data_IF_696630217482
#
_entry.id   IF_696630217482
#
_cell.length_a   1.000
_cell.length_b   1.000
_cell.length_c   1.000
_cell.angle_alpha   90.00
_cell.angle_beta   90.00
_cell.angle_gamma   90.00
#
_symmetry.space_group_name_H-M   'P 1'
#
loop_
_entity.id
_entity.type
_entity.pdbx_description
1 polymer ?
#
# COMPACT_ATOMS: atom_id res chain seq x y z
N UNK A 1 -12.91 24.79 13.06
CA UNK A 1 -12.44 25.59 11.83
C UNK A 1 -11.83 24.45 10.93
N UNK A 2 -11.45 23.06 11.20
CA UNK A 2 -10.58 21.86 10.40
C UNK A 2 -11.67 21.24 9.62
N UNK A 3 -12.90 20.86 10.15
CA UNK A 3 -14.39 20.38 9.85
C UNK A 3 -15.47 20.97 8.73
N UNK A 4 -14.73 22.67 9.09
CA UNK A 4 -15.65 23.54 8.20
C UNK A 4 -14.73 23.74 6.73
N UNK A 5 -13.62 24.06 7.08
CA UNK A 5 -12.82 23.76 5.82
C UNK A 5 -12.96 22.49 5.18
N UNK A 6 -12.69 21.16 5.47
CA UNK A 6 -12.79 20.17 4.71
C UNK A 6 -14.48 20.28 3.66
N UNK A 7 -15.34 20.29 4.53
CA UNK A 7 -16.84 20.61 4.14
C UNK A 7 -16.34 21.39 3.06
N UNK A 8 -15.74 22.46 2.45
CA UNK A 8 -15.65 23.29 1.35
C UNK A 8 -14.81 22.68 0.08
N UNK A 9 -14.32 21.33 0.48
CA UNK A 9 -13.36 20.84 -0.18
C UNK A 9 -14.04 19.76 -1.13
N UNK A 10 -13.69 20.52 -2.36
CA UNK A 10 -14.24 19.28 -3.87
C UNK A 10 -13.91 17.96 -3.31
N UNK A 11 -14.77 16.50 -3.67
CA UNK A 11 -14.50 15.44 -4.09
C UNK A 11 -13.69 15.08 -5.10
N UNK A 12 -13.78 15.75 -6.08
CA UNK A 12 -12.84 15.35 -7.39
C UNK A 12 -11.97 17.38 -7.57
N UNK A 13 -10.60 17.37 -7.48
CA UNK A 13 -9.84 18.37 -7.96
C UNK A 13 -8.92 17.86 -9.59
N UNK A 14 -9.52 18.84 -10.59
CA UNK A 14 -8.75 19.05 -11.86
C UNK A 14 -7.51 19.68 -12.06
N UNK A 15 -6.65 19.67 -12.84
CA UNK A 15 -5.67 20.58 -13.11
C UNK A 15 -5.83 20.42 -14.83
N UNK A 16 -4.57 20.75 -15.38
CA UNK A 16 -4.25 20.26 -16.74
C UNK A 16 -3.50 19.46 -16.86
N UNK A 17 -2.88 18.25 -16.15
CA UNK A 17 -1.94 17.64 -15.86
C UNK A 17 -2.81 16.41 -15.29
N UNK A 18 -3.62 16.62 -13.86
CA UNK A 18 -4.45 15.64 -12.75
C UNK A 18 -5.76 16.14 -12.52
N UNK A 19 -5.99 14.69 -12.30
CA UNK A 19 -7.48 14.69 -11.75
C UNK A 19 -6.61 14.05 -10.24
N UNK A 20 -7.23 14.44 -8.95
CA UNK A 20 -7.13 13.98 -7.80
C UNK A 20 -8.37 13.78 -7.20
N UNK A 21 -8.52 12.47 -6.39
CA UNK A 21 -10.05 11.57 -6.11
C UNK A 21 -9.58 10.94 -5.09
N UNK A 22 -10.09 10.99 -4.02
CA UNK A 22 -9.75 9.86 -2.82
C UNK A 22 -10.18 8.49 -3.29
N UNK A 23 -10.46 7.91 -4.17
CA UNK A 23 -10.87 6.50 -4.39
C UNK A 23 -10.68 6.09 -6.02
N UNK A 24 -11.69 6.62 -6.78
CA UNK A 24 -11.94 6.50 -7.90
C UNK A 24 -12.54 7.26 -8.75
N UNK A 25 -13.11 7.13 -9.69
CA UNK A 25 -13.89 8.07 -10.84
C UNK A 25 -14.47 6.78 -11.74
N UNK A 26 -15.90 7.47 -12.22
CA UNK A 26 -16.57 6.12 -12.89
C UNK A 26 -16.57 7.01 -14.48
N UNK A 27 -16.65 7.60 -14.52
CA UNK A 27 -16.82 8.82 -15.85
C UNK A 27 -15.76 9.89 -15.76
N UNK A 28 -14.96 10.14 -16.96
CA UNK A 28 -14.13 11.67 -17.52
C UNK A 28 -14.73 12.72 -17.38
N UNK A 29 -16.56 12.66 -17.81
CA UNK A 29 -16.86 13.52 -16.94
C UNK A 29 -17.59 13.82 -15.44
N UNK A 30 -16.48 14.46 -15.46
CA UNK A 30 -15.77 15.02 -13.33
C UNK A 30 -17.65 15.38 -13.01
N UNK A 31 -18.44 15.96 -14.01
CA UNK A 31 -19.92 16.37 -12.92
C UNK A 31 -20.48 14.69 -12.82
N UNK A 32 -20.16 14.07 -13.47
CA UNK A 32 -21.49 13.13 -13.48
C UNK A 32 -21.21 11.88 -12.31
N UNK A 33 -20.15 12.13 -11.63
CA UNK A 33 -19.33 10.94 -10.55
C UNK A 33 -20.17 10.93 -9.34
N UNK A 34 -20.62 10.28 -8.92
CA UNK A 34 -21.24 10.25 -7.83
C UNK A 34 -20.71 10.10 -6.40
N UNK A 35 -20.82 10.63 -5.34
CA UNK A 35 -19.34 11.14 -4.41
C UNK A 35 -19.30 9.58 -3.45
N UNK A 36 -20.29 8.86 -3.59
CA UNK A 36 -19.72 7.40 -3.06
C UNK A 36 -18.50 6.51 -3.85
N UNK A 37 -18.63 6.22 -5.00
CA UNK A 37 -17.51 5.97 -6.25
C UNK A 37 -16.30 6.62 -5.75
N UNK A 38 -16.61 8.04 -5.72
CA UNK A 38 -15.24 8.63 -5.20
C UNK A 38 -14.63 9.00 -3.80
N UNK A 39 -15.75 8.42 -3.23
CA UNK A 39 -14.78 7.39 -1.65
C UNK A 39 -14.40 6.43 -1.32
N UNK A 40 -15.15 5.36 -2.20
CA UNK A 40 -15.38 3.76 -1.56
C UNK A 40 -14.35 3.20 -2.71
N UNK A 41 -14.54 3.37 -3.84
CA UNK A 41 -14.23 2.05 -5.08
C UNK A 41 -12.78 1.69 -4.89
N UNK A 42 -12.67 0.28 -4.06
CA UNK A 42 -11.65 -0.47 -4.28
C UNK A 42 -10.77 -0.68 -5.46
N UNK A 43 -9.52 -0.69 -5.00
CA UNK A 43 -8.55 -1.22 -5.75
C UNK A 43 -8.72 -0.43 -7.82
N UNK A 44 -8.85 0.79 -7.57
CA UNK A 44 -8.93 1.80 -8.84
C UNK A 44 -7.60 1.48 -9.31
N UNK A 45 -6.74 1.68 -8.89
CA UNK A 45 -4.94 1.19 -9.80
C UNK A 45 -5.50 -0.03 -10.44
N UNK A 46 -6.03 -1.11 -10.44
CA UNK A 46 -6.45 -2.06 -11.60
C UNK A 46 -7.13 -1.73 -12.57
N UNK A 47 -7.96 -0.40 -12.95
CA UNK A 47 -9.16 -0.22 -13.80
C UNK A 47 -8.26 -0.37 -14.86
N UNK A 48 -9.21 -0.93 -16.33
CA UNK A 48 -8.69 -1.65 -17.28
C UNK A 48 -8.47 -0.74 -18.56
N UNK A 49 -8.87 0.45 -18.38
CA UNK A 49 -8.51 1.72 -19.06
C UNK A 49 -7.93 2.58 -18.85
N UNK A 50 -6.74 3.38 -19.84
CA UNK A 50 -6.03 3.93 -19.87
C UNK A 50 -6.37 5.19 -19.47
N UNK A 51 -6.68 6.12 -18.87
CA UNK A 51 -6.40 8.16 -18.51
C UNK A 51 -6.01 8.61 -19.76
N UNK A 52 -6.80 9.62 -19.82
CA UNK A 52 -5.49 10.63 -20.95
C UNK A 52 -5.11 11.49 -20.03
N UNK A 53 -4.96 11.80 -18.80
CA UNK A 53 -4.99 12.54 -17.53
C UNK A 53 -3.99 11.53 -16.54
N UNK A 54 -3.09 12.10 -15.81
CA UNK A 54 -3.02 11.09 -13.86
C UNK A 54 -3.92 11.22 -13.68
N UNK A 55 -4.57 10.37 -12.83
CA UNK A 55 -5.53 10.47 -11.87
C UNK A 55 -4.42 10.01 -10.85
N UNK A 56 -4.77 10.77 -9.34
CA UNK A 56 -4.16 10.26 -8.04
C UNK A 56 -5.24 9.79 -7.54
N UNK A 57 -5.25 8.96 -6.57
CA UNK A 57 -5.61 8.47 -5.87
C UNK A 57 -4.93 8.19 -4.02
N UNK A 58 -6.24 7.85 -3.53
CA UNK A 58 -5.60 7.11 -2.19
C UNK A 58 -6.56 6.13 -1.84
N UNK A 59 -7.35 5.75 -0.78
CA UNK A 59 -8.02 4.40 -0.19
C UNK A 59 -7.44 3.44 -0.39
N UNK A 60 -6.92 2.85 -0.88
CA UNK A 60 -6.47 1.43 -1.17
C UNK A 60 -4.32 1.91 -1.54
N UNK A 61 -4.12 1.07 -0.22
CA UNK A 61 -2.86 0.91 -0.09
C UNK A 61 -2.28 0.73 -0.97
N UNK A 62 -0.89 1.57 -1.52
CA UNK A 62 -0.33 1.17 -2.62
C UNK A 62 0.30 -0.15 -2.64
N UNK A 63 0.92 -0.58 -1.35
CA UNK A 63 1.40 -1.88 -0.79
C UNK A 63 0.79 -3.07 -1.44
N UNK A 64 -0.51 -3.02 -1.24
CA UNK A 64 -1.59 -3.82 -2.26
C UNK A 64 -1.55 -4.17 -3.60
N UNK A 65 -0.87 -3.32 -4.24
CA UNK A 65 -0.90 -3.46 -5.71
C UNK A 65 1.03 -4.09 -6.22
N UNK A 66 1.63 -4.14 -5.06
CA UNK A 66 2.74 -5.06 -5.21
C UNK A 66 2.81 -6.94 -5.14
N UNK A 67 3.54 -7.06 -5.88
CA UNK A 67 3.83 -8.88 -6.28
C UNK A 67 5.11 -9.11 -5.55
N UNK A 68 6.16 -8.48 -5.62
CA UNK A 68 7.69 -9.08 -4.98
C UNK A 68 7.44 -8.55 -3.55
N UNK A 69 8.30 -7.25 -3.55
CA UNK A 69 8.51 -6.62 -2.71
C UNK A 69 7.65 -5.70 -2.03
N UNK A 70 7.24 -5.70 -1.10
CA UNK A 70 5.78 -4.78 -0.14
C UNK A 70 6.79 -3.12 -0.26
N UNK A 71 5.78 -2.16 -0.82
CA UNK A 71 6.51 -0.73 -0.88
C UNK A 71 5.53 -0.45 -0.42
N UNK A 72 5.41 0.99 0.37
CA UNK A 72 4.21 1.85 0.92
C UNK A 72 4.57 3.17 0.07
N UNK A 73 5.60 3.56 -0.96
CA UNK A 73 5.51 4.47 -1.78
C UNK A 73 4.57 4.51 -2.72
N UNK A 74 4.41 5.56 -3.44
CA UNK A 74 3.09 5.85 -4.16
C UNK A 74 3.49 4.68 -5.44
N UNK A 75 2.58 3.71 -5.92
CA UNK A 75 2.67 3.06 -6.89
C UNK A 75 2.00 3.69 -7.91
N UNK A 76 3.18 3.76 -9.00
CA UNK A 76 2.52 4.07 -10.56
C UNK A 76 2.17 3.17 -11.69
N UNK A 77 0.76 3.13 -11.92
CA UNK A 77 0.27 2.30 -12.84
C UNK A 77 0.56 2.41 -14.46
N UNK A 78 0.26 1.48 -15.13
CA UNK A 78 0.70 1.82 -16.91
C UNK A 78 -0.78 2.53 -17.17
N UNK A 79 -1.66 2.87 -16.56
CA UNK A 79 -3.01 3.27 -16.57
C UNK A 79 -3.50 4.65 -16.76
N UNK A 80 -1.67 5.51 -16.39
CA UNK A 80 -2.20 6.36 -15.63
C UNK A 80 -2.84 7.12 -14.55
N UNK A 81 -2.97 6.07 -13.67
CA UNK A 81 -3.68 5.98 -12.14
C UNK A 81 -1.80 6.14 -11.19
N UNK A 82 -1.99 7.12 -10.30
CA UNK A 82 -1.09 6.98 -9.17
C UNK A 82 -2.03 6.71 -7.66
N UNK A 83 -1.26 5.40 -7.24
CA UNK A 83 -2.14 5.32 -6.17
C UNK A 83 -0.73 5.88 -5.10
N UNK A 84 -1.54 6.81 -4.00
CA UNK A 84 -0.08 7.35 -3.03
C UNK A 84 -0.43 7.10 -1.29
N UNK A 85 -1.67 6.22 -1.69
CA UNK A 85 -2.33 5.70 -0.04
C UNK A 85 -0.87 4.55 0.33
N UNK A 86 -0.21 5.58 1.77
CA UNK A 86 0.73 4.64 2.33
C UNK A 86 0.17 3.66 3.22
N UNK A 87 -0.98 3.91 3.38
CA UNK A 87 -1.50 2.87 4.09
C UNK A 87 -1.29 2.54 5.86
N UNK A 88 -1.24 4.45 5.93
CA UNK A 88 -1.08 4.69 7.69
C UNK A 88 -1.85 4.45 8.45
N UNK A 89 -3.15 4.29 8.27
CA UNK A 89 -4.44 3.67 9.33
C UNK A 89 -4.54 2.32 9.06
N UNK A 90 -4.21 2.14 8.38
CA UNK A 90 -4.07 0.13 7.83
C UNK A 90 -3.43 -0.80 8.16
N UNK A 91 -1.94 -0.41 7.72
CA UNK A 91 -0.53 -0.55 7.72
C UNK A 91 0.26 -0.91 8.88
N UNK A 92 0.43 -1.76 9.54
CA UNK A 92 1.33 -1.30 11.18
C UNK A 92 2.75 -0.64 10.66
N UNK A 93 3.17 -0.89 9.45
CA UNK A 93 4.33 0.00 8.90
C UNK A 93 3.74 1.19 8.19
N UNK A 94 2.66 1.33 7.61
CA UNK A 94 2.14 2.57 6.69
C UNK A 94 2.83 3.50 7.08
N UNK A 95 2.78 4.59 5.62
CA UNK A 95 3.27 6.20 5.27
C UNK A 95 1.99 6.92 5.19
N UNK A 96 2.12 7.89 5.29
CA UNK A 96 1.46 9.29 4.91
C UNK A 96 2.82 9.55 3.53
N UNK A 97 1.96 9.49 2.36
CA UNK A 97 2.81 9.48 0.93
C UNK A 97 2.45 11.34 0.38
N UNK A 98 3.33 11.70 -0.16
CA UNK A 98 2.84 13.15 -1.02
C UNK A 98 3.69 13.26 -2.09
N UNK A 99 2.89 13.86 -3.07
CA UNK A 99 3.70 14.53 -4.04
C UNK A 99 3.89 15.80 -4.37
N UNK A 100 4.84 16.94 -4.79
CA UNK A 100 5.04 17.95 -5.09
C UNK A 100 5.06 17.74 -6.70
N UNK A 101 4.30 18.47 -7.10
CA UNK A 101 4.50 18.71 -8.63
C UNK A 101 5.12 19.95 -9.35
N UNK A 102 6.35 20.33 -9.77
CA UNK A 102 6.75 21.56 -10.07
C UNK A 102 7.71 21.60 -11.62
N UNK A 103 6.84 22.63 -12.44
CA UNK A 103 8.03 22.53 -13.49
C UNK A 103 7.77 21.11 -14.40
N UNK A 104 6.87 20.77 -14.51
CA UNK A 104 6.89 19.49 -14.91
C UNK A 104 7.01 18.15 -14.46
N UNK A 105 7.83 18.16 -13.51
CA UNK A 105 8.53 17.16 -12.60
C UNK A 105 7.56 16.64 -11.41
N UNK A 106 7.73 15.78 -11.14
CA UNK A 106 6.97 14.76 -9.89
C UNK A 106 7.75 14.39 -9.00
N UNK A 107 7.96 15.05 -8.24
CA UNK A 107 8.64 14.62 -6.97
C UNK A 107 7.42 13.85 -5.82
N UNK A 108 8.49 13.04 -4.94
CA UNK A 108 7.61 12.02 -4.30
C UNK A 108 8.54 12.11 -2.64
N UNK A 109 7.66 12.08 -1.79
CA UNK A 109 8.14 12.28 -0.17
C UNK A 109 7.40 11.78 0.32
N UNK A 110 7.51 11.27 1.60
CA UNK A 110 6.72 10.48 2.81
C UNK A 110 7.20 11.09 4.38
N UNK A 111 6.18 10.54 5.18
CA UNK A 111 6.55 10.73 6.66
C UNK A 111 5.94 9.52 7.36
N UNK A 112 6.45 9.12 7.87
CA UNK A 112 6.09 7.78 8.93
C UNK A 112 6.05 7.77 10.28
N UNK A 113 6.72 8.58 10.77
CA UNK A 113 6.60 8.98 12.18
C UNK A 113 7.54 7.78 13.17
N UNK A 114 8.53 7.39 12.32
CA UNK A 114 9.33 6.28 13.18
C UNK A 114 10.52 6.85 13.53
N UNK A 115 11.06 6.23 14.28
CA UNK A 115 12.26 6.54 14.86
C UNK A 115 13.43 6.68 13.58
N UNK A 116 14.29 6.87 13.81
CA UNK A 116 15.53 7.29 12.91
C UNK A 116 16.96 6.60 13.52
N UNK A 117 17.19 5.54 12.96
CA UNK A 117 18.23 4.53 13.91
C UNK A 117 19.56 4.46 12.85
N UNK A 118 20.67 5.04 13.31
CA UNK A 118 21.99 4.89 11.92
C UNK A 118 22.04 3.19 12.19
N UNK A 119 23.03 2.57 11.16
CA UNK A 119 23.03 1.24 11.01
C UNK A 119 24.05 1.28 11.12
N UNK A 120 24.77 0.09 12.15
CA UNK A 120 26.25 -0.08 12.68
C UNK A 120 26.96 -1.14 11.51
N UNK A 121 26.27 -2.01 10.65
CA UNK A 121 27.04 -3.19 9.42
C UNK A 121 25.39 -3.20 8.58
N UNK A 122 25.92 -3.22 7.66
CA UNK A 122 25.80 -3.52 6.20
C UNK A 122 24.82 -4.42 6.13
N UNK A 123 23.80 -4.91 5.43
CA UNK A 123 23.11 -5.76 5.30
C UNK A 123 22.97 -6.19 3.51
N UNK A 124 23.17 -7.13 3.00
CA UNK A 124 23.30 -7.44 1.72
C UNK A 124 21.29 -7.69 1.54
N UNK A 125 21.09 -7.59 0.25
CA UNK A 125 19.77 -7.79 -0.35
C UNK A 125 19.24 -9.31 -0.05
N UNK A 126 18.14 -9.78 0.49
CA UNK A 126 17.52 -11.13 0.58
C UNK A 126 17.72 -12.02 -1.09
N UNK A 127 18.16 -12.65 -1.37
CA UNK A 127 17.64 -14.06 -2.37
C UNK A 127 16.64 -14.50 -2.68
N UNK A 128 16.43 -15.27 -1.52
CA UNK A 128 15.15 -15.82 -1.67
C UNK A 128 14.58 -15.76 -0.33
N UNK A 129 12.94 -14.73 -0.33
CA UNK A 129 12.34 -14.16 -0.19
C UNK A 129 11.15 -14.44 -0.17
N UNK A 130 9.63 -14.31 0.46
CA UNK A 130 8.30 -14.43 0.09
C UNK A 130 7.92 -12.82 0.84
N UNK A 131 6.53 -12.53 0.08
CA UNK A 131 6.06 -11.75 0.87
C UNK A 131 4.24 -11.59 0.41
N UNK A 132 3.72 -11.49 1.49
CA UNK A 132 2.25 -11.85 1.05
C UNK A 132 1.43 -10.46 1.73
N UNK A 133 0.06 -10.26 1.23
CA UNK A 133 -0.22 -8.73 1.56
C UNK A 133 -1.88 -9.24 1.36
N UNK A 134 -2.70 -8.28 1.69
CA UNK A 134 -3.68 -8.18 1.26
C UNK A 134 -4.10 -7.75 -0.32
N UNK A 135 -4.86 -8.13 -1.14
CA UNK A 135 -6.02 -9.25 -0.53
C UNK A 135 -5.72 -10.67 -0.46
N UNK A 136 -4.35 -11.62 -0.65
CA UNK A 136 -3.74 -12.30 -0.92
C UNK A 136 -3.31 -13.14 0.64
N UNK A 137 -4.08 -12.56 1.44
CA UNK A 137 -3.34 -13.46 2.93
C UNK A 137 -4.34 -14.37 3.37
N UNK A 138 -5.45 -15.35 2.18
CA UNK A 138 -6.71 -16.33 2.50
C UNK A 138 -5.13 -17.68 2.98
N UNK A 139 -5.36 -18.44 3.85
CA UNK A 139 -4.25 -19.80 3.99
C UNK A 139 -5.24 -20.59 4.57
N UNK A 140 -4.76 -22.51 4.11
CA UNK A 140 -4.92 -23.26 4.55
C UNK A 140 -3.82 -23.78 5.56
N UNK A 141 -4.31 -23.99 7.04
CA UNK A 141 -3.62 -24.04 8.03
C UNK A 141 -2.95 -26.06 7.57
N UNK A 142 -1.76 -26.01 7.42
CA UNK A 142 -1.48 -27.25 7.09
C UNK A 142 -1.27 -28.17 8.65
N UNK A 143 -0.52 -27.15 9.76
CA UNK A 143 -0.05 -27.79 10.96
C UNK A 143 -0.21 -26.54 12.41
N UNK A 144 -0.75 -27.03 13.35
CA UNK A 144 -0.21 -26.13 13.85
C UNK A 144 0.25 -26.13 15.42
N UNK A 145 1.51 -25.48 15.37
CA UNK A 145 2.18 -25.84 16.75
C UNK A 145 2.46 -24.47 17.74
N UNK A 146 2.65 -24.29 19.02
CA UNK A 146 2.96 -23.34 20.17
C UNK A 146 3.92 -22.07 19.20
N UNK A 147 5.15 -22.37 18.37
CA UNK A 147 5.62 -21.05 18.04
C UNK A 147 5.08 -20.72 16.71
N UNK A 148 4.97 -21.65 15.95
CA UNK A 148 4.69 -21.49 14.27
C UNK A 148 3.41 -22.16 14.03
N UNK A 149 2.83 -21.53 13.13
CA UNK A 149 1.75 -22.33 12.54
C UNK A 149 2.23 -22.79 10.83
N UNK A 150 2.47 -23.39 10.33
CA UNK A 150 2.42 -23.58 9.17
C UNK A 150 1.24 -23.61 7.93
N UNK A 151 1.21 -22.98 6.93
CA UNK A 151 0.06 -22.23 6.20
C UNK A 151 0.74 -22.96 4.83
N UNK A 152 -0.43 -22.99 4.04
CA UNK A 152 -0.55 -23.09 2.44
C UNK A 152 -0.94 -21.93 1.91
N UNK A 153 -0.79 -20.86 1.14
CA UNK A 153 -1.21 -19.45 0.94
C UNK A 153 -2.18 -19.92 -0.22
N UNK A 154 -3.64 -19.81 -0.29
CA UNK A 154 -4.32 -19.67 -1.34
C UNK A 154 -4.08 -19.69 -2.83
N UNK A 155 -3.62 -18.27 -2.84
CA UNK A 155 -3.47 -17.81 -3.90
C UNK A 155 -2.24 -18.06 -4.68
N UNK A 156 -1.27 -18.50 -4.05
CA UNK A 156 0.07 -18.44 -4.68
C UNK A 156 0.73 -20.75 -4.64
N UNK A 157 -0.24 -21.00 -3.79
CA UNK A 157 0.17 -22.67 -3.08
C UNK A 157 1.36 -22.54 -2.73
N UNK A 158 2.01 -21.42 -2.43
CA UNK A 158 3.31 -21.01 -1.02
C UNK A 158 3.50 -21.52 0.21
N UNK A 159 3.86 -22.82 0.83
CA UNK A 159 4.27 -23.34 1.89
C UNK A 159 4.71 -22.06 3.14
N UNK A 160 4.57 -21.66 3.86
CA UNK A 160 4.83 -20.58 4.72
C UNK A 160 5.04 -21.08 6.17
N UNK A 161 5.49 -20.22 7.04
CA UNK A 161 5.70 -20.83 8.62
C UNK A 161 5.24 -19.27 9.32
N UNK A 162 4.14 -19.15 9.93
CA UNK A 162 4.02 -17.43 10.67
C UNK A 162 3.68 -17.84 11.84
N UNK A 163 4.17 -17.05 12.57
CA UNK A 163 4.04 -16.78 14.11
C UNK A 163 2.17 -16.80 14.32
N UNK A 164 1.82 -16.89 15.62
CA UNK A 164 0.64 -17.17 16.21
C UNK A 164 -0.30 -15.90 15.69
N UNK A 165 0.75 -14.91 16.29
CA UNK A 165 0.26 -13.09 16.73
C UNK A 165 0.10 -12.40 14.66
N UNK A 166 0.55 -13.24 13.63
CA UNK A 166 0.08 -12.87 12.52
C UNK A 166 -0.58 -13.76 12.00
N UNK A 167 -1.50 -15.02 12.47
CA UNK A 167 -2.78 -15.79 12.35
C UNK A 167 -4.47 -15.36 12.62
N UNK A 168 -5.26 -15.16 12.21
CA UNK A 168 -6.52 -15.17 12.49
C UNK A 168 -7.43 -15.55 11.36
N UNK A 169 -8.91 -15.52 12.41
CA UNK A 169 -9.70 -16.56 11.68
C UNK A 169 -10.44 -15.30 11.61
N UNK A 170 -11.89 -15.30 10.16
CA UNK A 170 -12.67 -14.29 10.05
C UNK A 170 -13.19 -14.83 9.22
N UNK A 171 -14.97 -14.98 9.00
CA UNK A 171 -15.89 -15.68 8.86
C UNK A 171 -15.84 -17.07 8.08
N UNK A 172 -15.08 -17.53 8.33
CA UNK A 172 -15.35 -19.20 8.98
C UNK A 172 -13.86 -19.69 7.68
N UNK A 173 -13.06 -18.50 7.80
CA UNK A 173 -11.68 -18.80 6.72
C UNK A 173 -11.03 -17.90 7.66
N UNK A 174 -9.28 -18.50 7.09
CA UNK A 174 -8.06 -18.09 7.75
C UNK A 174 -7.69 -17.18 6.95
N UNK A 175 -7.09 -16.39 7.66
CA UNK A 175 -5.68 -15.63 6.97
C UNK A 175 -4.73 -14.99 7.69
N UNK A 176 -3.86 -14.74 7.24
CA UNK A 176 -2.41 -14.21 7.94
C UNK A 176 -2.23 -12.50 7.25
N UNK A 177 -1.58 -12.20 8.90
CA UNK A 177 -1.11 -10.73 8.29
C UNK A 177 -0.26 -10.50 7.59
N UNK A 178 -0.40 -9.18 6.81
CA UNK A 178 0.38 -9.06 5.67
C UNK A 178 2.18 -8.59 6.54
N UNK A 179 3.09 -9.85 5.41
CA UNK A 179 4.16 -10.43 6.37
C UNK A 179 5.65 -10.15 4.60
N UNK A 180 6.57 -9.61 4.84
CA UNK A 180 7.42 -10.05 4.37
C UNK A 180 8.82 -10.50 4.78
N UNK A 181 9.59 -11.55 4.49
CA UNK A 181 10.76 -12.23 4.72
C UNK A 181 11.62 -11.31 3.98
N UNK A 182 11.56 -10.20 3.05
CA UNK A 182 12.57 -9.63 2.49
C UNK A 182 13.21 -8.66 3.19
N UNK A 183 14.54 -8.42 2.77
CA UNK A 183 16.06 -7.44 3.22
C UNK A 183 16.40 -6.61 2.19
N UNK A 184 16.03 -5.46 2.52
CA UNK A 184 16.64 -4.89 1.24
C UNK A 184 18.35 -5.05 1.88
N UNK A 185 18.95 -4.03 0.54
CA UNK A 185 20.32 -3.91 1.02
C UNK A 185 20.32 -2.12 1.68
N UNK A 186 21.04 -2.45 2.45
CA UNK A 186 21.68 -1.50 3.23
C UNK A 186 23.03 -1.15 3.55
N UNK A 187 23.40 0.18 3.87
CA UNK A 187 25.03 0.51 4.25
C UNK A 187 24.90 1.02 5.25
N UNK A 188 26.08 0.12 5.77
CA UNK A 188 26.73 0.68 7.29
C UNK A 188 26.88 2.19 6.99
N UNK A 189 26.96 2.74 8.14
CA UNK A 189 26.42 4.35 8.47
C UNK A 189 24.84 4.89 7.78
N UNK A 190 24.35 3.86 6.92
CA UNK A 190 22.87 4.51 6.51
C UNK A 190 21.81 5.00 7.75
N UNK A 191 21.31 6.00 7.82
CA UNK A 191 20.02 6.42 8.57
C UNK A 191 18.72 5.73 7.91
N UNK A 192 18.03 5.27 8.53
CA UNK A 192 16.50 4.20 8.54
C UNK A 192 15.92 4.33 9.13
N UNK A 193 14.46 4.11 9.08
CA UNK A 193 13.53 4.02 9.81
C UNK A 193 13.24 3.02 10.62
N UNK A 194 13.19 2.80 12.41
CA UNK A 194 13.07 1.94 12.74
C UNK A 194 11.93 1.27 12.84
N UNK A 195 11.00 0.29 12.13
CA UNK A 195 9.96 -0.28 12.28
C UNK A 195 9.92 -1.64 13.14
N UNK A 196 9.07 -1.40 14.10
CA UNK A 196 9.20 -2.14 15.32
C UNK A 196 8.61 -3.41 14.97
N UNK A 197 9.22 -4.56 15.12
CA UNK A 197 8.41 -6.12 14.34
C UNK A 197 7.36 -6.45 16.11
#
# INVERSE_FOLDING_TARGET
AELAYLATCPHILESDDFICVHAGISSLDLATNDIDTCLTTPEFGSHPHKFPKKVIVGHWPASNYCDDIIKATPYFHDNNIISIDGGNSMKRWGQINYLIYQNHQLEIGFYDNLPQVQLLDAQAESKDFYSVQFPKTEVKVLSQGDDFIECEIIHSHQKIKVTPQNYYHYKGKNYISDITTYQPELKEDEVVSLCRV
#
